data_IF_578901479452
#
_entry.id   IF_578901479452
#
_cell.length_a   1.000
_cell.length_b   1.000
_cell.length_c   1.000
_cell.angle_alpha   90.00
_cell.angle_beta   90.00
_cell.angle_gamma   90.00
#
_symmetry.space_group_name_H-M   'P 1'
#
loop_
_entity.id
_entity.type
_entity.pdbx_description
1 polymer ?
#
# COMPACT_ATOMS: atom_id res chain seq x y z
N UNK A 1 -15.35 -11.16 -14.80
CA UNK A 1 -14.05 -10.41 -15.07
C UNK A 1 -13.73 -9.00 -13.86
N UNK A 2 -14.13 -7.96 -14.92
CA UNK A 2 -14.02 -6.74 -14.24
C UNK A 2 -14.59 -6.98 -12.73
N UNK A 3 -15.31 -7.06 -12.21
CA UNK A 3 -16.36 -7.23 -10.69
C UNK A 3 -15.16 -7.99 -9.84
N UNK A 4 -14.80 -9.55 -10.32
CA UNK A 4 -13.16 -9.77 -9.51
C UNK A 4 -12.32 -8.81 -8.89
N UNK A 5 -11.90 -8.04 -10.09
CA UNK A 5 -10.48 -6.55 -10.17
C UNK A 5 -11.63 -6.02 -8.88
N UNK A 6 -12.37 -5.61 -9.08
CA UNK A 6 -13.14 -4.54 -7.98
C UNK A 6 -12.62 -5.34 -6.51
N UNK A 7 -13.35 -6.41 -6.63
CA UNK A 7 -13.20 -6.91 -5.33
C UNK A 7 -11.68 -7.44 -4.78
N UNK A 8 -10.70 -7.48 -5.61
CA UNK A 8 -9.50 -7.98 -5.26
C UNK A 8 -8.60 -6.45 -4.47
N UNK A 9 -9.25 -5.65 -5.53
CA UNK A 9 -8.75 -4.30 -5.00
C UNK A 9 -9.30 -3.68 -3.38
N UNK A 10 -10.95 -3.49 -3.43
CA UNK A 10 -11.43 -3.91 -2.26
C UNK A 10 -10.97 -4.19 -0.60
N UNK A 11 -10.80 -5.62 -0.74
CA UNK A 11 -10.09 -6.56 0.04
C UNK A 11 -8.82 -6.12 0.03
N UNK A 12 -8.22 -5.66 -0.58
CA UNK A 12 -6.40 -5.99 -0.18
C UNK A 12 -6.18 -4.19 -0.02
N UNK A 13 -6.13 -3.04 -0.68
CA UNK A 13 -5.84 -1.98 -0.47
C UNK A 13 -7.10 -1.05 -0.08
N UNK A 14 -7.62 -0.98 0.98
CA UNK A 14 -9.10 -0.49 1.21
C UNK A 14 -8.27 0.61 2.35
N UNK A 15 -6.84 0.34 3.53
CA UNK A 15 -6.83 1.33 4.59
C UNK A 15 -5.49 1.84 3.54
N UNK A 16 -4.80 1.66 2.53
CA UNK A 16 -3.95 2.45 2.04
C UNK A 16 -4.48 3.69 1.04
N UNK A 17 -5.81 3.08 0.68
CA UNK A 17 -6.38 4.18 -0.07
C UNK A 17 -7.07 5.98 0.65
N UNK A 18 -6.85 5.80 1.81
CA UNK A 18 -6.95 6.85 3.09
C UNK A 18 -5.30 7.80 3.52
N UNK A 19 -4.33 6.68 3.29
CA UNK A 19 -3.12 6.95 3.68
C UNK A 19 -2.36 7.35 2.59
N UNK A 20 -2.52 7.56 0.71
CA UNK A 20 -1.85 7.99 0.04
C UNK A 20 -2.93 8.11 -1.17
N UNK A 21 -3.63 9.38 -0.54
CA UNK A 21 -5.10 9.76 -1.87
C UNK A 21 -4.47 9.74 -3.38
N UNK A 22 -3.17 11.03 -3.11
CA UNK A 22 -2.69 11.41 -4.68
C UNK A 22 -2.31 10.25 -5.42
N UNK A 23 -1.36 9.21 -5.07
CA UNK A 23 -0.49 8.47 -5.33
C UNK A 23 -2.16 7.01 -5.99
N UNK A 24 -2.91 6.66 -5.03
CA UNK A 24 -3.86 6.08 -5.75
C UNK A 24 -4.73 6.44 -6.58
N UNK A 25 -5.33 8.08 -6.59
CA UNK A 25 -5.99 8.75 -7.87
C UNK A 25 -5.12 8.75 -9.02
N UNK A 26 -4.10 9.04 -8.88
CA UNK A 26 -3.28 8.42 -10.33
C UNK A 26 -3.01 7.22 -10.84
N UNK A 27 -2.37 6.34 -9.96
CA UNK A 27 -2.85 4.81 -10.47
C UNK A 27 -3.67 4.36 -10.75
N UNK A 28 -4.92 4.74 -10.06
CA UNK A 28 -6.25 4.68 -11.08
C UNK A 28 -6.38 5.36 -12.41
N UNK A 29 -6.31 6.27 -12.45
CA UNK A 29 -6.18 7.27 -13.43
C UNK A 29 -5.04 6.33 -14.71
N UNK A 30 -3.76 5.99 -14.33
CA UNK A 30 -3.56 4.95 -15.53
C UNK A 30 -3.86 3.73 -15.95
N UNK A 31 -4.26 3.19 -14.84
CA UNK A 31 -5.09 1.80 -15.28
C UNK A 31 -6.50 2.04 -15.68
N UNK A 32 -7.25 3.19 -15.70
CA UNK A 32 -7.75 2.87 -16.37
C UNK A 32 -7.53 3.39 -17.91
N UNK A 33 -6.60 4.53 -18.15
CA UNK A 33 -6.07 4.96 -19.52
C UNK A 33 -5.61 3.94 -20.48
N UNK A 34 -4.77 3.27 -19.33
CA UNK A 34 -4.08 1.46 -20.12
C UNK A 34 -5.45 0.31 -20.11
N UNK A 35 -7.02 0.75 -19.78
CA UNK A 35 -7.78 -0.19 -20.32
C UNK A 35 -8.35 0.35 -21.68
N UNK A 36 -8.27 1.52 -21.56
CA UNK A 36 -9.06 2.21 -22.88
C UNK A 36 -8.37 2.39 -23.82
N UNK A 37 -6.89 2.09 -23.79
CA UNK A 37 -5.47 1.88 -24.56
C UNK A 37 -5.88 0.47 -25.16
N UNK A 38 -6.16 -0.71 -24.20
CA UNK A 38 -6.37 -1.52 -24.84
C UNK A 38 -7.69 -1.92 -25.65
N UNK A 39 -8.91 -1.22 -25.76
CA UNK A 39 -10.00 -1.15 -26.37
C UNK A 39 -9.70 -0.11 -27.53
N UNK A 40 -8.72 0.93 -27.77
CA UNK A 40 -8.80 1.53 -28.78
C UNK A 40 -7.98 0.48 -29.35
N UNK A 41 -7.04 0.01 -29.27
CA UNK A 41 -6.25 -1.02 -30.28
C UNK A 41 -6.81 -2.50 -30.73
N UNK A 42 -7.90 -2.40 -30.29
CA UNK A 42 -9.21 -3.59 -31.04
C UNK A 42 -9.19 -3.35 -32.41
N UNK A 43 -8.94 -1.63 -33.00
CA UNK A 43 -9.36 -1.59 -34.16
C UNK A 43 -7.82 -2.16 -35.00
N UNK A 44 -6.67 -1.98 -33.98
CA UNK A 44 -5.47 -2.63 -35.26
C UNK A 44 -5.30 -4.05 -35.07
N UNK A 45 -5.95 -4.89 -33.86
CA UNK A 45 -5.87 -5.67 -33.98
C UNK A 45 -7.38 -6.81 -33.42
N UNK A 46 -8.17 -6.93 -34.73
CA UNK A 46 -9.21 -7.52 -34.23
C UNK A 46 -9.52 -8.64 -34.41
N UNK A 47 -8.14 -9.76 -34.61
CA UNK A 47 -8.20 -10.92 -34.48
C UNK A 47 -8.46 -11.31 -33.22
N UNK A 48 -7.61 -10.04 -32.23
CA UNK A 48 -7.32 -10.45 -30.67
C UNK A 48 -8.39 -9.74 -29.86
N UNK A 49 -9.70 -9.33 -30.73
CA UNK A 49 -10.62 -8.13 -30.32
C UNK A 49 -10.92 -8.47 -28.67
N UNK A 50 -11.72 -10.01 -28.92
CA UNK A 50 -11.96 -10.56 -27.32
C UNK A 50 -11.43 -10.38 -25.97
N UNK A 51 -9.66 -10.79 -26.60
CA UNK A 51 -8.93 -10.65 -25.28
C UNK A 51 -8.23 -9.14 -24.97
N UNK A 52 -8.46 -8.09 -25.96
CA UNK A 52 -8.39 -7.26 -25.70
C UNK A 52 -9.52 -6.04 -25.12
N UNK A 53 -10.36 -6.61 -25.37
CA UNK A 53 -11.65 -5.97 -24.79
C UNK A 53 -11.76 -6.32 -23.21
N UNK A 54 -11.63 -7.43 -23.48
CA UNK A 54 -11.47 -8.59 -21.87
C UNK A 54 -10.70 -7.46 -20.57
N UNK A 55 -9.20 -7.38 -21.38
CA UNK A 55 -8.21 -7.41 -20.86
C UNK A 55 -8.43 -5.15 -20.39
N UNK A 56 -8.90 -4.77 -21.53
CA UNK A 56 -9.57 -3.46 -21.59
C UNK A 56 -10.68 -3.24 -20.33
N UNK A 57 -11.47 -3.50 -20.01
CA UNK A 57 -13.07 -3.52 -19.68
C UNK A 57 -12.17 -4.20 -17.47
N UNK A 58 -11.47 -4.84 -17.79
CA UNK A 58 -10.81 -5.66 -16.17
C UNK A 58 -9.57 -4.45 -15.83
N UNK A 59 -9.10 -3.99 -16.77
CA UNK A 59 -8.25 -2.46 -16.00
C UNK A 59 -9.24 -1.39 -15.90
N UNK A 60 -9.83 -1.05 -16.61
CA UNK A 60 -10.88 -0.25 -15.96
C UNK A 60 -11.71 -0.52 -14.93
N UNK A 61 -12.51 -1.62 -14.58
CA UNK A 61 -13.15 -1.90 -13.55
C UNK A 61 -11.70 -1.91 -12.16
N UNK A 62 -10.76 -2.26 -12.64
CA UNK A 62 -9.76 -1.79 -11.79
C UNK A 62 -9.45 -0.74 -10.82
N UNK A 63 -9.38 0.17 -12.23
CA UNK A 63 -8.90 1.91 -11.74
C UNK A 63 -10.42 2.74 -11.44
N UNK A 64 -11.78 1.85 -11.93
CA UNK A 64 -12.62 2.38 -10.91
C UNK A 64 -12.98 1.94 -9.03
N UNK A 65 -12.32 0.44 -9.20
CA UNK A 65 -12.52 -0.06 -7.45
C UNK A 65 -11.71 0.71 -6.57
N UNK A 66 -10.19 0.86 -7.41
CA UNK A 66 -9.20 2.19 -6.93
C UNK A 66 -9.51 3.93 -6.60
N UNK A 67 -10.27 3.97 -7.58
CA UNK A 67 -10.62 5.59 -7.64
C UNK A 67 -12.09 5.93 -6.78
N UNK A 68 -12.62 5.45 -6.89
CA UNK A 68 -14.08 5.76 -6.06
C UNK A 68 -13.68 6.25 -4.74
N UNK A 69 -13.21 4.89 -3.49
CA UNK A 69 -12.82 5.29 -2.65
C UNK A 69 -11.84 6.38 -2.46
N UNK A 70 -10.49 6.60 -2.93
CA UNK A 70 -9.96 7.89 -2.86
C UNK A 70 -10.28 9.19 -3.51
N UNK A 71 -11.70 9.00 -4.15
CA UNK A 71 -11.93 10.05 -4.69
C UNK A 71 -13.31 10.37 -3.27
N UNK A 72 -13.60 10.01 -2.62
CA UNK A 72 -14.36 10.34 -1.71
C UNK A 72 -13.46 10.94 -0.55
N UNK A 73 -12.22 10.73 -0.05
CA UNK A 73 -11.39 11.47 0.43
C UNK A 73 -10.90 12.41 0.02
N UNK A 74 -10.48 12.72 -1.27
CA UNK A 74 -10.63 14.51 -1.81
C UNK A 74 -11.93 14.99 -1.53
N UNK A 75 -12.93 14.71 -2.15
CA UNK A 75 -14.20 15.51 -1.61
C UNK A 75 -14.45 15.54 0.10
N UNK A 76 -13.94 14.80 0.71
CA UNK A 76 -14.21 15.19 2.05
C UNK A 76 -12.95 16.39 2.29
N UNK A 77 -12.05 16.20 1.30
CA UNK A 77 -10.92 17.25 1.69
C UNK A 77 -11.22 18.91 1.47
N UNK A 78 -11.77 18.60 0.50
CA UNK A 78 -12.39 19.97 0.05
C UNK A 78 -13.76 20.10 1.03
N UNK A 79 -14.88 19.23 2.03
CA UNK A 79 -15.74 20.06 2.43
C UNK A 79 -14.87 20.51 3.56
N UNK A 80 -15.86 21.48 3.89
CA UNK A 80 -15.94 22.19 5.16
C UNK A 80 -16.96 22.47 6.02
N UNK A 81 -17.02 22.19 7.25
CA UNK A 81 -18.30 22.34 8.36
C UNK A 81 -19.28 20.88 7.72
N UNK A 82 -18.91 20.06 7.38
CA UNK A 82 -19.50 18.52 7.15
C UNK A 82 -20.51 18.77 5.84
N UNK A 83 -19.82 19.57 5.13
CA UNK A 83 -20.49 19.96 4.12
C UNK A 83 -20.39 19.23 2.39
N UNK A 84 -20.09 17.81 2.56
CA UNK A 84 -19.39 17.07 2.28
C UNK A 84 -20.27 16.38 0.90
N UNK A 85 -22.02 16.44 1.46
CA UNK A 85 -22.56 16.15 0.13
C UNK A 85 -22.87 17.80 -1.25
N UNK A 86 -22.71 18.87 -0.38
CA UNK A 86 -22.82 19.75 -1.23
C UNK A 86 -21.39 20.12 -2.41
N UNK A 87 -20.45 19.76 -1.76
CA UNK A 87 -19.32 19.23 -2.61
C UNK A 87 -19.26 18.11 -3.69
N UNK A 88 -19.70 16.76 -3.23
CA UNK A 88 -20.24 16.05 -4.41
C UNK A 88 -21.41 16.24 -5.44
N UNK A 89 -22.68 17.10 -5.04
CA UNK A 89 -23.31 17.56 -5.85
C UNK A 89 -22.39 18.64 -6.99
N UNK A 90 -21.76 19.33 -6.38
CA UNK A 90 -21.27 20.84 -7.32
C UNK A 90 -20.67 19.79 -8.44
N UNK A 91 -19.69 18.77 -7.97
CA UNK A 91 -18.60 18.50 -8.53
C UNK A 91 -19.50 17.23 -9.68
N UNK A 92 -20.36 17.29 -9.54
CA UNK A 92 -21.30 15.89 -10.45
C UNK A 92 -21.92 17.13 -11.59
N UNK A 93 -22.28 18.14 -11.10
CA UNK A 93 -22.72 18.64 -12.06
C UNK A 93 -21.83 19.31 -12.93
N UNK A 94 -20.50 19.68 -12.71
CA UNK A 94 -19.03 20.12 -13.68
C UNK A 94 -19.13 18.82 -14.47
N UNK A 95 -19.06 17.93 -13.45
CA UNK A 95 -18.59 15.85 -14.81
C UNK A 95 -19.04 16.15 -16.09
N UNK A 96 -20.88 16.26 -15.36
CA UNK A 96 -22.11 16.45 -16.97
C UNK A 96 -21.66 17.40 -17.99
N UNK A 97 -21.49 18.81 -17.34
CA UNK A 97 -20.88 19.70 -18.44
C UNK A 97 -19.80 19.43 -18.96
N UNK A 98 -18.81 18.68 -18.33
CA UNK A 98 -17.18 18.07 -19.05
C UNK A 98 -17.68 17.18 -19.92
N UNK A 99 -18.55 16.27 -19.62
CA UNK A 99 -18.66 15.34 -20.16
C UNK A 99 -19.78 15.62 -21.83
N UNK A 100 -20.51 16.77 -21.49
CA UNK A 100 -21.18 17.23 -22.84
C UNK A 100 -20.52 17.90 -23.55
N UNK A 101 -19.57 18.53 -22.66
CA UNK A 101 -18.45 19.55 -23.72
C UNK A 101 -17.64 18.62 -24.47
N UNK A 102 -16.79 17.49 -24.00
CA UNK A 102 -16.10 16.57 -24.12
C UNK A 102 -16.48 15.76 -25.31
N UNK A 103 -18.08 15.62 -25.64
CA UNK A 103 -18.31 14.50 -26.50
C UNK A 103 -19.10 15.78 -28.19
N UNK A 104 -19.24 16.65 -27.67
CA UNK A 104 -19.25 18.04 -28.93
C UNK A 104 -17.77 18.34 -29.55
N UNK A 105 -16.46 18.49 -28.67
CA UNK A 105 -15.20 18.29 -29.35
C UNK A 105 -14.89 17.20 -29.56
N UNK A 106 -15.35 16.08 -29.21
CA UNK A 106 -14.82 14.65 -29.92
C UNK A 106 -15.11 14.68 -31.21
N UNK A 107 -16.86 14.98 -31.77
CA UNK A 107 -17.21 15.10 -32.31
C UNK A 107 -16.91 15.64 -33.51
N UNK A 108 -16.66 17.06 -33.34
CA UNK A 108 -15.68 18.03 -33.97
C UNK A 108 -14.41 17.83 -34.66
N UNK A 109 -13.60 17.10 -34.04
CA UNK A 109 -12.05 16.48 -33.64
C UNK A 109 -12.45 15.40 -34.56
N UNK A 110 -13.14 14.49 -34.61
CA UNK A 110 -13.16 13.31 -35.54
C UNK A 110 -13.69 13.56 -36.54
N UNK A 111 -14.98 14.47 -37.06
CA UNK A 111 -15.05 15.33 -38.20
C UNK A 111 -14.20 15.90 -38.75
N UNK A 112 -12.88 16.69 -38.16
CA UNK A 112 -12.03 17.33 -38.74
C UNK A 112 -11.01 16.46 -39.19
N UNK A 113 -10.82 15.28 -38.91
CA UNK A 113 -9.96 14.33 -39.05
C UNK A 113 -10.21 13.42 -40.34
N UNK A 114 -11.67 13.30 -40.10
CA UNK A 114 -12.26 12.59 -41.51
C UNK A 114 -12.05 13.22 -42.56
N UNK A 115 -12.44 14.55 -42.63
CA UNK A 115 -12.53 15.67 -43.52
C UNK A 115 -11.36 15.66 -44.81
N UNK A 116 -9.91 16.17 -43.38
CA UNK A 116 -8.77 15.86 -43.86
C UNK A 116 -7.89 14.43 -44.48
N UNK A 117 -9.10 13.31 -44.44
CA UNK A 117 -8.58 12.01 -45.01
C UNK A 117 -7.58 11.48 -44.12
N UNK A 118 -7.45 11.80 -42.60
CA UNK A 118 -6.62 10.86 -41.79
C UNK A 118 -7.35 9.40 -41.73
N UNK A 119 -6.68 8.52 -41.72
CA UNK A 119 -6.72 7.33 -41.06
C UNK A 119 -6.51 7.06 -39.81
N UNK A 120 -7.07 5.39 -39.51
CA UNK A 120 -7.37 4.94 -38.10
C UNK A 120 -6.11 5.67 -36.67
N UNK A 121 -4.90 5.14 -37.75
CA UNK A 121 -3.72 5.58 -36.95
C UNK A 121 -3.93 6.97 -36.96
N UNK A 122 -4.37 8.12 -37.33
CA UNK A 122 -4.44 9.56 -37.04
C UNK A 122 -5.22 9.67 -35.91
N UNK A 123 -6.40 9.03 -35.96
CA UNK A 123 -7.29 8.93 -34.64
C UNK A 123 -6.96 8.54 -33.88
N UNK A 124 -6.16 7.32 -32.91
CA UNK A 124 -5.75 6.29 -32.33
C UNK A 124 -4.74 7.52 -31.76
N UNK A 125 -3.37 8.57 -32.64
CA UNK A 125 -2.57 9.22 -32.26
C UNK A 125 -3.21 10.53 -31.28
N UNK A 126 -4.40 11.26 -32.29
CA UNK A 126 -5.12 12.05 -31.45
C UNK A 126 -5.34 11.85 -29.95
N UNK A 127 -6.43 10.70 -30.09
CA UNK A 127 -6.87 9.87 -28.90
C UNK A 127 -5.62 9.99 -27.83
N UNK A 128 -4.73 9.36 -28.11
CA UNK A 128 -3.13 9.18 -27.38
C UNK A 128 -2.87 10.32 -27.03
N UNK A 129 -2.90 11.34 -27.89
CA UNK A 129 -2.15 12.90 -27.47
C UNK A 129 -3.25 13.57 -26.29
N UNK A 130 -4.39 13.73 -26.34
CA UNK A 130 -5.71 13.89 -25.43
C UNK A 130 -5.52 13.17 -24.21
N UNK A 131 -5.36 11.97 -24.15
CA UNK A 131 -5.42 10.76 -22.90
C UNK A 131 -3.89 11.05 -22.57
N UNK A 132 -2.79 11.78 -22.90
CA UNK A 132 -1.32 11.72 -22.74
C UNK A 132 -1.87 12.89 -21.40
N UNK A 133 -2.72 14.26 -22.41
CA UNK A 133 -2.30 15.65 -21.62
C UNK A 133 -3.55 15.44 -20.82
N UNK A 134 -4.54 14.75 -20.28
CA UNK A 134 -5.18 14.32 -19.94
C UNK A 134 -4.92 13.53 -18.11
N UNK A 135 -3.87 12.42 -18.73
CA UNK A 135 -3.34 12.34 -17.65
C UNK A 135 -1.90 13.14 -17.01
N UNK A 136 -1.49 13.97 -17.57
CA UNK A 136 -0.49 15.20 -17.55
C UNK A 136 -1.02 16.16 -16.28
N UNK A 137 -2.34 16.95 -16.94
CA UNK A 137 -3.07 17.82 -16.32
C UNK A 137 -3.87 17.28 -14.54
N UNK A 138 -3.83 15.74 -14.99
CA UNK A 138 -4.43 15.06 -13.40
C UNK A 138 -3.38 15.44 -12.48
N UNK A 139 -2.12 14.84 -12.79
CA UNK A 139 -0.74 15.29 -12.04
C UNK A 139 -0.81 16.23 -11.85
N UNK A 140 -0.42 16.82 -12.37
CA UNK A 140 -0.11 18.71 -12.22
C UNK A 140 -1.31 18.95 -10.84
N UNK A 141 -2.87 18.30 -10.87
CA UNK A 141 -3.97 18.79 -10.38
C UNK A 141 -3.68 18.04 -8.63
N UNK A 142 -3.47 16.85 -9.07
CA UNK A 142 -3.06 16.13 -7.47
C UNK A 142 -1.70 16.88 -7.03
N UNK A 143 -1.18 17.40 -7.88
CA UNK A 143 0.52 18.29 -6.74
C UNK A 143 0.37 19.34 -6.19
N UNK A 144 -1.26 19.65 -6.60
CA UNK A 144 -1.65 20.85 -6.09
C UNK A 144 -2.15 21.07 -4.71
N UNK A 145 -3.30 19.65 -4.37
CA UNK A 145 -3.45 19.44 -3.15
C UNK A 145 -2.63 19.63 -1.90
N UNK A 146 -3.19 19.95 -1.18
CA UNK A 146 -2.45 20.25 0.57
C UNK A 146 -3.24 19.79 1.30
N UNK A 147 -3.04 18.37 1.66
CA UNK A 147 -3.29 17.30 3.02
C UNK A 147 -3.12 18.17 4.56
N UNK A 148 -4.02 18.75 5.02
CA UNK A 148 -3.67 18.59 6.31
C UNK A 148 -3.14 17.34 7.31
N UNK A 149 -3.78 16.66 6.99
CA UNK A 149 -3.30 15.23 7.30
C UNK A 149 -2.21 14.76 7.31
N UNK A 150 -1.27 13.80 8.35
CA UNK A 150 0.13 13.08 7.86
C UNK A 150 -0.19 11.77 7.50
N UNK A 151 0.46 11.68 5.96
CA UNK A 151 0.92 10.33 5.56
C UNK A 151 2.05 9.94 6.10
N UNK A 152 2.06 9.00 6.02
CA UNK A 152 3.40 8.07 6.12
C UNK A 152 4.73 9.02 5.41
N UNK A 153 4.25 8.93 4.28
CA UNK A 153 5.42 9.62 3.49
C UNK A 153 5.49 10.90 4.38
N UNK A 154 5.28 11.80 4.51
CA UNK A 154 5.09 13.16 5.01
C UNK A 154 5.64 12.58 6.53
N UNK A 155 5.36 11.92 7.27
CA UNK A 155 5.97 11.23 8.58
C UNK A 155 7.64 11.18 8.35
N UNK A 156 7.61 10.17 7.38
CA UNK A 156 8.98 10.11 6.88
C UNK A 156 10.09 11.00 7.03
N UNK A 157 9.75 11.78 6.01
CA UNK A 157 10.04 13.26 5.50
C UNK A 157 10.24 14.02 6.99
N UNK A 158 9.61 14.37 7.70
CA UNK A 158 9.63 15.44 8.83
C UNK A 158 10.10 14.63 9.91
N UNK A 159 10.29 13.72 10.29
CA UNK A 159 11.44 12.76 11.21
C UNK A 159 12.83 12.69 10.88
N UNK A 160 12.96 12.50 8.96
CA UNK A 160 14.25 12.69 9.15
C UNK A 160 14.91 13.76 9.20
N UNK A 161 14.21 15.14 8.61
CA UNK A 161 14.55 16.47 8.84
C UNK A 161 14.67 16.87 10.20
N UNK A 162 14.00 16.64 11.09
CA UNK A 162 13.69 16.53 12.47
C UNK A 162 15.11 16.16 13.19
N UNK A 163 15.53 14.78 12.35
CA UNK A 163 16.66 13.96 13.27
C UNK A 163 18.15 14.39 12.96
N UNK A 164 17.96 15.10 12.03
CA UNK A 164 19.43 15.48 10.86
C UNK A 164 19.33 17.27 11.71
N UNK A 165 18.82 17.78 12.91
CA UNK A 165 18.82 19.41 12.90
C UNK A 165 17.90 20.06 12.09
N UNK A 166 17.27 19.63 10.86
CA UNK A 166 16.85 20.42 10.23
C UNK A 166 15.66 21.47 10.80
N UNK A 167 15.07 22.46 10.34
CA UNK A 167 13.80 23.53 10.30
C UNK A 167 13.25 22.44 9.84
N UNK A 168 11.93 22.15 10.57
CA UNK A 168 10.37 21.65 10.02
C UNK A 168 10.01 22.38 8.89
N UNK A 169 9.40 21.58 7.44
CA UNK A 169 8.73 22.62 6.45
C UNK A 169 7.58 22.84 7.15
N UNK A 170 7.05 23.78 6.71
CA UNK A 170 5.31 24.18 6.92
C UNK A 170 4.32 22.88 6.14
N UNK A 171 2.97 22.75 6.23
CA UNK A 171 2.52 22.10 5.44
C UNK A 171 2.32 22.16 4.18
N UNK A 172 2.65 23.10 3.50
CA UNK A 172 2.32 23.58 2.28
C UNK A 172 3.94 22.79 1.96
N UNK A 173 4.75 23.18 2.44
CA UNK A 173 6.32 22.65 1.43
C UNK A 173 6.88 21.60 2.30
N UNK A 174 5.50 21.22 2.89
CA UNK A 174 6.00 19.63 3.02
C UNK A 174 5.05 18.62 2.10
N UNK A 175 3.75 19.12 1.54
CA UNK A 175 3.40 19.02 0.91
C UNK A 175 3.33 18.67 -0.76
N UNK A 176 4.63 19.79 -0.73
CA UNK A 176 5.02 19.89 -2.21
C UNK A 176 6.09 18.79 -2.26
N UNK A 177 7.23 18.51 -1.12
CA UNK A 177 7.97 17.98 -1.21
C UNK A 177 7.93 16.74 -0.89
N UNK A 178 6.26 15.92 -1.44
CA UNK A 178 5.97 14.17 -0.93
C UNK A 178 6.15 14.14 -2.86
N UNK A 179 6.68 12.61 -2.36
CA UNK A 179 6.91 12.43 -3.78
C UNK A 179 5.68 11.27 -4.42
N UNK A 180 4.82 11.54 -5.30
CA UNK A 180 3.45 11.19 -5.66
C UNK A 180 3.60 10.03 -5.98
N UNK A 181 4.35 9.56 -6.49
CA UNK A 181 4.37 7.95 -7.27
C UNK A 181 5.70 7.39 -6.64
N UNK A 182 6.13 7.47 -5.82
CA UNK A 182 7.21 6.67 -5.17
C UNK A 182 6.32 5.76 -3.73
N UNK A 183 6.24 4.56 -3.82
CA UNK A 183 5.64 3.59 -2.82
C UNK A 183 6.30 4.26 -1.38
N UNK A 184 5.33 4.32 -0.51
CA UNK A 184 5.80 4.33 0.73
C UNK A 184 6.90 4.21 1.47
N UNK A 185 7.23 2.53 1.25
CA UNK A 185 8.17 1.68 1.96
C UNK A 185 9.81 2.01 1.32
N UNK A 186 10.00 3.24 -0.22
CA UNK A 186 10.42 3.70 -0.50
C UNK A 186 11.35 5.31 -0.20
N UNK A 187 10.53 5.78 0.45
CA UNK A 187 11.28 7.38 1.54
C UNK A 187 11.50 6.71 2.36
N UNK A 188 12.82 7.62 2.61
CA UNK A 188 13.40 7.12 3.63
C UNK A 188 12.98 7.65 4.85
N UNK A 189 12.93 6.93 6.51
CA UNK A 189 13.66 6.35 6.50
C UNK A 189 12.25 4.89 5.98
N UNK A 190 12.54 3.97 5.29
CA UNK A 190 11.96 2.47 5.12
C UNK A 190 10.77 2.28 6.12
N UNK A 191 10.05 2.54 6.19
CA UNK A 191 9.09 1.72 7.59
C UNK A 191 8.11 1.18 7.60
N UNK A 192 7.81 -0.29 7.42
CA UNK A 192 7.22 -1.56 7.39
C UNK A 192 5.84 -1.37 8.77
N UNK A 193 4.87 -0.34 8.51
CA UNK A 193 3.89 -0.72 9.81
C UNK A 193 3.11 -1.92 10.03
N UNK A 194 2.48 -2.02 10.84
CA UNK A 194 1.74 -3.99 11.18
C UNK A 194 1.86 -4.64 10.74
N UNK A 195 3.76 -4.95 10.50
CA UNK A 195 3.62 -6.34 10.06
C UNK A 195 3.63 -7.04 11.42
N UNK A 196 3.56 -8.49 10.87
CA UNK A 196 3.29 -9.62 11.71
C UNK A 196 4.78 -9.86 12.43
N UNK A 197 4.83 -10.54 13.78
CA UNK A 197 5.71 -11.05 14.78
C UNK A 197 6.66 -11.55 13.56
N UNK A 198 6.36 -12.85 13.06
CA UNK A 198 7.04 -14.21 11.99
C UNK A 198 7.61 -12.93 11.06
N UNK A 199 6.70 -11.62 10.25
CA UNK A 199 7.74 -11.15 9.23
C UNK A 199 8.98 -9.94 10.00
N UNK A 200 8.65 -9.63 11.39
CA UNK A 200 9.19 -8.32 11.66
C UNK A 200 10.50 -9.19 12.29
N UNK A 201 10.77 -10.42 12.49
CA UNK A 201 11.89 -11.60 12.93
C UNK A 201 12.54 -12.10 11.91
N UNK A 202 11.72 -12.73 10.45
CA UNK A 202 11.95 -13.31 9.77
C UNK A 202 11.51 -14.96 10.09
N UNK A 203 11.98 -15.63 9.17
CA UNK A 203 11.45 -17.40 9.49
C UNK A 203 12.90 -18.08 10.49
N UNK A 204 13.41 -17.38 10.88
CA UNK A 204 13.92 -18.15 11.54
C UNK A 204 13.65 -18.51 12.92
N UNK A 205 12.60 -18.13 13.41
CA UNK A 205 12.26 -18.36 14.75
C UNK A 205 10.56 -19.58 14.51
N UNK A 206 10.38 -19.67 13.29
CA UNK A 206 9.66 -21.11 12.87
C UNK A 206 10.29 -21.74 11.39
N UNK A 207 10.54 -22.62 12.13
CA UNK A 207 11.06 -23.82 11.17
C UNK A 207 12.65 -23.40 10.07
N UNK A 208 13.38 -24.42 10.60
CA UNK A 208 14.48 -24.52 9.63
C UNK A 208 13.45 -25.22 8.87
N UNK A 209 13.81 -25.00 7.37
CA UNK A 209 13.31 -25.18 5.75
C UNK A 209 14.73 -26.17 5.39
N UNK A 210 14.72 -27.40 5.49
CA UNK A 210 15.23 -28.08 4.33
C UNK A 210 14.38 -27.95 3.06
N UNK A 211 14.97 -27.75 1.86
CA UNK A 211 14.50 -27.98 0.68
C UNK A 211 13.99 -29.61 0.23
N UNK A 212 12.79 -29.19 0.10
CA UNK A 212 11.95 -30.45 -0.57
C UNK A 212 10.92 -29.79 -1.29
N UNK A 213 10.51 -30.23 -2.35
CA UNK A 213 9.78 -30.38 -3.28
C UNK A 213 8.81 -31.21 -2.67
N UNK A 214 7.23 -30.78 -3.79
CA UNK A 214 5.90 -31.27 -3.84
C UNK A 214 4.85 -31.55 -2.74
N UNK A 215 3.26 -31.30 -3.04
CA UNK A 215 2.24 -31.30 -2.44
C UNK A 215 2.17 -32.47 -1.32
N UNK A 216 0.94 -32.08 -0.85
CA UNK A 216 0.00 -32.07 0.50
C UNK A 216 -0.43 -31.64 1.26
N UNK A 217 -1.97 -31.34 1.88
CA UNK A 217 -2.72 -31.13 2.51
C UNK A 217 -2.17 -31.78 4.17
N UNK A 218 -1.13 -31.66 4.50
CA UNK A 218 -1.61 -32.00 6.22
C UNK A 218 -1.97 -30.92 7.02
N UNK A 219 -3.21 -30.72 7.69
CA UNK A 219 -3.21 -29.87 8.82
C UNK A 219 -2.79 -30.35 10.12
N UNK A 220 -1.91 -29.88 10.84
CA UNK A 220 -1.23 -30.54 12.28
C UNK A 220 -0.78 -29.77 13.12
N UNK A 221 -2.12 -30.08 14.20
CA UNK A 221 -1.59 -29.40 15.74
C UNK A 221 -0.42 -28.69 15.89
N UNK A 222 -0.31 -27.55 16.27
CA UNK A 222 0.11 -26.90 16.90
C UNK A 222 -0.16 -25.19 17.85
N UNK A 223 -1.59 -25.52 17.89
CA UNK A 223 -2.30 -24.20 18.18
C UNK A 223 -2.19 -24.37 19.90
N UNK A 224 -1.46 -24.87 20.44
CA UNK A 224 -1.81 -25.25 22.00
C UNK A 224 -0.86 -24.31 22.97
N UNK A 225 -0.18 -24.00 22.02
CA UNK A 225 1.61 -23.94 23.12
C UNK A 225 1.72 -22.05 23.00
N UNK A 226 0.96 -21.36 22.28
CA UNK A 226 0.89 -19.93 21.48
C UNK A 226 -0.04 -19.41 22.36
N UNK A 227 -1.17 -19.55 23.11
CA UNK A 227 -2.40 -19.38 23.91
C UNK A 227 -2.45 -18.85 25.19
N UNK A 228 -1.37 -19.82 25.95
CA UNK A 228 -0.86 -20.00 27.34
C UNK A 228 -0.13 -18.71 27.59
N UNK A 229 0.84 -18.07 26.78
CA UNK A 229 2.01 -17.24 27.32
C UNK A 229 1.52 -15.42 26.57
N UNK A 230 0.60 -15.35 26.34
CA UNK A 230 0.47 -13.77 25.85
C UNK A 230 -0.87 -13.50 26.44
N UNK A 231 -0.76 -13.33 27.50
CA UNK A 231 -1.70 -12.26 28.14
C UNK A 231 -2.27 -11.02 27.19
N UNK A 232 -3.19 -11.26 26.34
CA UNK A 232 -3.95 -9.92 25.90
C UNK A 232 -3.55 -9.48 24.43
N UNK A 233 -2.69 -10.80 23.81
CA UNK A 233 -2.29 -10.40 22.28
C UNK A 233 -3.76 -11.16 21.55
N UNK A 234 -4.85 -10.74 21.17
CA UNK A 234 -5.76 -11.39 20.25
C UNK A 234 -5.74 -11.26 19.16
N UNK A 235 -5.47 -12.50 18.18
CA UNK A 235 -5.38 -12.62 16.99
C UNK A 235 -6.65 -12.93 16.46
N UNK A 236 -7.70 -11.80 16.09
CA UNK A 236 -8.98 -11.89 15.12
C UNK A 236 -8.79 -12.94 13.97
N UNK A 237 -9.97 -13.96 14.01
CA UNK A 237 -10.17 -14.71 13.36
C UNK A 237 -10.74 -16.37 13.61
N UNK A 238 -11.90 -15.62 12.91
CA UNK A 238 -13.47 -16.21 12.88
C UNK A 238 -13.67 -18.02 13.60
N UNK A 239 -14.25 -17.76 14.20
CA UNK A 239 -14.68 -19.42 14.86
C UNK A 239 -15.46 -20.18 13.68
N UNK A 240 -15.26 -21.50 13.84
CA UNK A 240 -16.27 -22.79 13.23
C UNK A 240 -15.76 -24.00 13.82
N UNK A 241 -16.86 -24.01 15.31
CA UNK A 241 -16.70 -25.25 16.11
C UNK A 241 -17.37 -26.20 15.06
N UNK A 242 -16.29 -28.04 15.48
CA UNK A 242 -16.16 -29.10 15.30
C UNK A 242 -15.33 -29.99 15.86
N UNK A 243 -16.10 -31.13 16.65
CA UNK A 243 -15.60 -31.98 17.59
C UNK A 243 -15.17 -33.23 17.00
N UNK A 244 -13.36 -33.44 17.40
CA UNK A 244 -13.85 -35.08 17.83
C UNK A 244 -12.37 -35.66 18.21
N UNK A 245 -12.51 -36.20 19.31
CA UNK A 245 -11.52 -36.98 19.31
C UNK A 245 -9.52 -37.87 19.26
N UNK A 246 -9.83 -38.45 20.51
CA UNK A 246 -8.40 -39.61 20.69
C UNK A 246 -7.37 -39.63 20.06
N UNK A 247 -6.10 -39.81 20.16
CA UNK A 247 -5.35 -40.71 19.49
C UNK A 247 -3.65 -40.35 20.26
N UNK A 248 -3.38 -41.31 21.05
CA UNK A 248 -1.65 -41.13 21.76
C UNK A 248 -0.73 -42.13 21.07
N UNK A 249 -0.02 -41.36 20.59
CA UNK A 249 1.27 -42.06 20.24
C UNK A 249 2.13 -41.09 20.64
N UNK A 250 3.32 -42.29 21.22
CA UNK A 250 4.47 -41.97 21.59
C UNK A 250 5.64 -41.81 20.62
N UNK A 251 6.35 -41.44 20.60
CA UNK A 251 7.64 -41.01 19.48
C UNK A 251 8.58 -40.09 20.39
N UNK A 252 9.61 -41.01 20.44
CA UNK A 252 10.87 -41.10 21.36
C UNK A 252 12.05 -39.24 20.41
N UNK A 253 11.67 -38.46 21.85
CA UNK A 253 13.00 -37.30 21.36
C UNK A 253 14.09 -37.69 21.41
N UNK A 254 15.36 -37.76 20.34
CA UNK A 254 17.26 -37.69 20.27
C UNK A 254 16.70 -36.25 20.66
N UNK A 255 17.61 -35.99 22.19
CA UNK A 255 17.85 -34.87 23.31
C UNK A 255 18.90 -34.41 21.93
N UNK A 256 19.24 -33.39 20.95
CA UNK A 256 20.44 -32.31 20.77
C UNK A 256 20.52 -31.64 21.84
N UNK A 257 21.89 -31.45 22.71
CA UNK A 257 22.26 -30.66 23.92
C UNK A 257 21.83 -29.24 23.53
N UNK A 258 22.72 -28.93 22.51
CA UNK A 258 23.24 -27.92 21.56
C UNK A 258 21.83 -26.63 21.27
N UNK A 259 20.22 -27.11 20.83
CA UNK A 259 19.38 -26.38 20.29
C UNK A 259 18.74 -25.89 21.49
N UNK A 260 18.56 -25.95 22.78
CA UNK A 260 17.66 -25.84 23.57
C UNK A 260 18.35 -24.80 24.14
N UNK A 261 19.73 -25.06 24.29
CA UNK A 261 20.33 -23.76 25.37
C UNK A 261 20.24 -22.63 24.27
N UNK A 262 20.55 -22.35 22.88
CA UNK A 262 20.51 -21.75 21.89
C UNK A 262 18.73 -21.33 21.62
N UNK A 263 17.83 -21.55 21.95
CA UNK A 263 16.95 -21.06 22.09
C UNK A 263 16.46 -20.39 23.51
N UNK A 264 17.06 -21.17 24.44
CA UNK A 264 17.08 -20.06 26.21
C UNK A 264 17.55 -18.98 26.10
N UNK A 265 18.29 -18.54 25.29
CA UNK A 265 19.00 -17.45 25.42
C UNK A 265 18.61 -16.78 24.58
N UNK A 266 18.13 -16.78 23.24
CA UNK A 266 17.16 -16.24 22.52
C UNK A 266 15.54 -16.06 23.17
N UNK A 267 14.65 -16.65 23.77
CA UNK A 267 13.90 -16.41 24.47
C UNK A 267 14.38 -15.35 25.44
N UNK A 268 15.53 -15.47 26.02
CA UNK A 268 15.52 -14.39 27.13
C UNK A 268 16.14 -12.86 26.31
N UNK A 269 16.93 -12.98 25.23
CA UNK A 269 17.00 -11.70 24.61
C UNK A 269 15.69 -11.26 24.00
N UNK A 270 14.77 -12.28 23.69
CA UNK A 270 13.51 -11.29 23.07
C UNK A 270 12.25 -11.58 24.01
N UNK A 271 12.80 -11.41 25.61
CA UNK A 271 11.45 -10.80 26.62
C UNK A 271 12.31 -9.84 26.79
N UNK A 272 13.90 -9.72 27.14
CA UNK A 272 14.64 -8.29 27.24
C UNK A 272 14.33 -7.25 26.44
N UNK A 273 13.91 -7.71 25.14
CA UNK A 273 13.91 -6.76 24.16
C UNK A 273 12.40 -6.37 24.28
N UNK A 274 11.36 -7.03 24.82
CA UNK A 274 10.06 -6.72 24.62
C UNK A 274 9.34 -5.42 25.88
N UNK A 275 10.65 -6.21 27.15
CA UNK A 275 10.58 -5.34 28.13
C UNK A 275 10.71 -3.69 28.19
N UNK A 276 12.32 -3.91 27.17
CA UNK A 276 12.34 -2.80 26.72
C UNK A 276 11.38 -1.52 26.23
N UNK A 277 10.52 -2.24 25.63
CA UNK A 277 9.71 -1.57 24.84
C UNK A 277 8.49 -1.73 25.69
N UNK A 278 8.19 -1.91 27.05
CA UNK A 278 7.04 -2.25 27.59
C UNK A 278 6.24 -0.85 27.50
N UNK A 279 6.82 0.65 27.80
CA UNK A 279 6.02 1.66 27.92
C UNK A 279 5.68 2.09 26.64
N UNK A 280 6.39 1.14 25.29
CA UNK A 280 5.76 1.89 23.94
C UNK A 280 4.62 1.57 23.22
N UNK A 281 3.72 1.62 22.72
CA UNK A 281 2.94 0.67 22.08
C UNK A 281 3.19 0.28 20.59
N UNK A 282 4.02 0.14 20.09
CA UNK A 282 4.89 -0.39 19.58
C UNK A 282 6.35 -1.47 19.61
N UNK A 283 6.76 -2.17 18.76
CA UNK A 283 8.20 -2.64 18.89
C UNK A 283 8.84 -2.67 17.62
N UNK A 284 10.06 -2.00 17.48
CA UNK A 284 10.79 -1.59 16.18
C UNK A 284 12.12 -2.34 16.22
N UNK A 285 11.74 -3.37 14.91
CA UNK A 285 12.79 -4.19 14.19
C UNK A 285 13.50 -3.88 13.11
N UNK A 286 15.06 -3.39 13.50
CA UNK A 286 16.00 -2.67 12.23
C UNK A 286 16.50 -4.44 11.41
N UNK A 287 15.82 -4.25 10.04
CA UNK A 287 16.65 -5.46 9.29
C UNK A 287 16.56 -5.18 7.80
N UNK A 288 17.81 -5.25 7.02
CA UNK A 288 18.13 -5.10 5.68
C UNK A 288 18.07 -3.64 5.39
N UNK A 289 18.14 -2.54 6.28
CA UNK A 289 18.03 -1.16 5.94
C UNK A 289 16.53 -0.43 6.25
N UNK A 290 15.66 -1.48 6.95
CA UNK A 290 14.13 -1.24 7.09
C UNK A 290 13.35 -0.91 8.07
N UNK A 291 12.61 -0.42 9.19
CA UNK A 291 12.33 -1.14 10.26
C UNK A 291 11.10 -1.57 10.06
N UNK A 292 10.71 -3.07 10.80
CA UNK A 292 9.79 -3.48 10.75
C UNK A 292 8.91 -2.84 11.95
N UNK A 293 7.79 -2.13 12.02
CA UNK A 293 7.05 -1.83 12.76
C UNK A 293 6.05 -3.22 13.62
N UNK A 294 6.05 -3.77 14.25
CA UNK A 294 4.85 -4.55 15.04
C UNK A 294 4.07 -3.59 16.23
N UNK A 295 2.80 -3.31 15.62
CA UNK A 295 2.01 -2.21 16.65
C UNK A 295 0.97 -3.09 17.62
N UNK A 296 0.82 -2.34 18.93
CA UNK A 296 0.45 -3.60 19.97
C UNK A 296 -1.02 -2.72 20.15
N UNK A 297 -1.66 -3.69 20.88
CA UNK A 297 -3.25 -3.74 21.07
C UNK A 297 -3.45 -2.22 21.78
N UNK A 298 -4.34 -1.03 21.65
CA UNK A 298 -4.22 -0.24 21.54
C UNK A 298 -3.28 1.07 21.50
N UNK A 299 -2.45 0.96 20.33
CA UNK A 299 -1.59 1.73 20.10
C UNK A 299 -2.45 3.14 19.65
N UNK A 300 -1.56 4.60 19.70
CA UNK A 300 -2.05 5.72 19.42
C UNK A 300 -1.50 6.10 18.23
N UNK A 301 -2.09 7.17 17.38
CA UNK A 301 -1.18 7.93 16.47
C UNK A 301 0.35 8.42 16.87
N UNK A 302 0.30 8.66 18.11
CA UNK A 302 1.72 9.54 18.81
C UNK A 302 2.80 7.92 18.61
N UNK A 303 1.78 7.00 18.63
CA UNK A 303 3.06 5.96 18.85
C UNK A 303 3.52 5.62 17.42
N UNK A 304 2.56 5.35 16.36
CA UNK A 304 3.08 5.57 14.88
C UNK A 304 4.04 6.56 14.95
N UNK A 305 4.07 7.69 15.29
CA UNK A 305 4.90 8.94 14.79
C UNK A 305 6.21 8.62 15.61
N UNK A 306 6.15 8.33 17.18
CA UNK A 306 7.32 7.65 17.58
C UNK A 306 8.04 6.58 16.89
N UNK A 307 7.58 5.76 16.56
CA UNK A 307 7.88 4.57 15.77
C UNK A 307 8.56 5.36 14.07
N UNK A 308 7.63 5.77 13.50
CA UNK A 308 8.52 6.48 12.28
C UNK A 308 9.61 7.56 13.08
N UNK A 309 9.98 8.32 13.67
CA UNK A 309 10.96 8.90 14.50
C UNK A 309 12.08 8.04 14.91
N UNK A 310 11.72 6.78 15.71
CA UNK A 310 13.05 5.77 15.64
C UNK A 310 13.62 5.37 14.94
N UNK A 311 12.73 5.35 13.56
CA UNK A 311 13.26 4.52 12.32
C UNK A 311 14.08 5.65 11.70
N UNK A 312 13.78 6.78 11.67
CA UNK A 312 14.58 8.03 11.33
C UNK A 312 16.15 8.07 12.01
N UNK A 313 15.71 7.71 13.13
CA UNK A 313 17.19 8.26 14.57
C UNK A 313 18.11 6.95 13.74
N UNK A 314 17.70 5.70 13.91
CA UNK A 314 18.15 4.29 13.21
C UNK A 314 18.54 4.61 11.88
N UNK A 315 18.22 5.18 11.08
CA UNK A 315 18.08 4.84 9.62
C UNK A 315 19.53 5.76 9.52
N UNK A 316 19.45 7.34 10.26
CA UNK A 316 20.63 8.07 10.01
C UNK A 316 21.61 7.87 10.71
N UNK A 317 21.61 6.96 12.27
CA UNK A 317 22.67 6.42 12.86
C UNK A 317 23.48 5.70 12.87
N UNK A 318 23.01 4.26 12.09
CA UNK A 318 23.52 3.17 10.84
C UNK A 318 24.17 3.86 9.49
N UNK A 319 23.86 4.90 8.80
CA UNK A 319 24.16 5.59 7.71
C UNK A 319 25.47 6.72 8.42
N UNK A 320 25.70 6.90 9.47
CA UNK A 320 27.20 7.68 9.48
C UNK A 320 28.23 7.03 10.02
N UNK A 321 27.39 5.71 10.83
CA UNK A 321 28.46 4.08 11.26
C UNK A 321 29.53 3.94 9.41
N UNK A 322 28.51 3.66 8.77
CA UNK A 322 29.15 3.09 7.47
C UNK A 322 30.28 3.68 7.20
N UNK A 323 30.88 5.20 7.66
CA UNK A 323 31.82 6.07 7.22
C UNK A 323 33.43 6.07 8.03
N UNK A 324 33.07 5.03 9.11
CA UNK A 324 34.61 4.99 9.75
C UNK A 324 35.34 3.69 9.94
N UNK A 325 35.13 2.87 9.02
CA UNK A 325 35.70 1.86 8.72
C UNK A 325 36.87 1.10 7.77
N UNK A 326 37.66 2.58 7.54
CA UNK A 326 38.61 2.52 6.32
C UNK A 326 39.88 3.67 6.74
N UNK A 327 40.43 2.79 7.73
CA UNK A 327 42.11 3.31 8.06
C UNK A 327 42.64 2.40 8.29
#
# INVERSE_FOLDING_TARGET
VGALGRLIVGSRFSAEFDEDPRRWRLAAEVLTSAGLALEASTCLAPHLFLQLACAGKFCQALGKGMGKPVFRVIQTHFARAANVGAVAAKEEVWEVVAQMAGLAASVALLGGVQRAGGSDASVLSLWAAIQTLHVALRYRALTTLTFPSLSLKRAALLASEWVRGRPLPDVAAGNAREPVMTDPWDVRPRVRMGCSVAEAYGSGFGAGSSRGDEGGETSGSLSGSLKQWTGGLVVAGSGVTGNRDEGRHKEGTKHVPGAAAASSQAVALLLSYIELYDKEGYVLVWRAGTAHVVLKEGHTGRDLLRAVWQAAWLDCWRGSGSGSSGD
#
